data_IF_076427872567
#
_entry.id   IF_076427872567
#
_cell.length_a   1.000
_cell.length_b   1.000
_cell.length_c   1.000
_cell.angle_alpha   90.00
_cell.angle_beta   90.00
_cell.angle_gamma   90.00
#
_symmetry.space_group_name_H-M   'P 1'
#
loop_
_entity.id
_entity.type
_entity.pdbx_description
1 polymer ?
#
# COMPACT_ATOMS: atom_id res chain seq x y z
N UNK A 1 -1.03 10.91 -11.42
CA UNK A 1 -1.18 12.60 -12.00
C UNK A 1 -2.21 13.56 -12.20
N UNK A 2 -3.43 13.25 -12.49
CA UNK A 2 -4.32 14.28 -12.59
C UNK A 2 -4.79 16.05 -11.78
N UNK A 3 -4.55 16.01 -10.77
CA UNK A 3 -4.80 16.87 -10.03
C UNK A 3 -3.20 17.56 -10.20
N UNK A 4 -1.63 17.17 -10.16
CA UNK A 4 -0.65 18.08 -10.34
C UNK A 4 -0.34 18.70 -10.67
N UNK A 5 -0.40 19.17 -12.11
CA UNK A 5 -0.26 20.13 -12.77
C UNK A 5 -1.41 21.22 -12.13
N UNK A 6 -2.47 21.26 -11.55
CA UNK A 6 -3.42 22.62 -11.21
C UNK A 6 -2.58 23.03 -9.96
N UNK A 7 -2.10 21.88 -9.11
CA UNK A 7 -1.14 22.38 -7.77
C UNK A 7 -0.42 23.33 -7.44
N UNK A 8 0.47 23.02 -9.25
CA UNK A 8 1.66 23.69 -9.97
C UNK A 8 1.51 24.65 -10.40
N UNK A 9 0.41 25.05 -10.81
CA UNK A 9 0.08 25.86 -11.36
C UNK A 9 -0.34 27.32 -10.18
N UNK A 10 -0.92 26.78 -9.05
CA UNK A 10 -1.51 28.11 -7.68
C UNK A 10 -0.08 28.02 -6.88
N UNK A 11 0.38 27.02 -6.44
CA UNK A 11 1.20 26.98 -5.39
C UNK A 11 2.81 27.13 -5.55
N UNK A 12 3.68 28.29 -4.80
CA UNK A 12 4.82 27.74 -4.73
C UNK A 12 5.54 26.17 -4.47
N UNK A 13 6.23 25.81 -5.11
CA UNK A 13 6.74 24.33 -5.02
C UNK A 13 8.43 24.58 -4.87
N UNK A 14 9.22 23.50 -4.12
CA UNK A 14 10.48 23.69 -3.95
C UNK A 14 10.96 22.31 -4.67
N UNK A 15 10.30 21.63 -4.73
CA UNK A 15 11.12 20.61 -5.48
C UNK A 15 9.77 19.50 -6.05
N UNK A 16 10.27 18.98 -7.32
CA UNK A 16 9.06 17.95 -7.92
C UNK A 16 9.31 16.48 -7.96
N UNK A 17 9.12 15.55 -7.47
CA UNK A 17 9.49 14.17 -7.92
C UNK A 17 8.29 13.36 -8.90
N UNK A 18 9.04 12.54 -9.76
CA UNK A 18 8.61 11.65 -10.99
C UNK A 18 9.59 10.73 -11.16
N UNK A 19 8.77 9.18 -11.43
CA UNK A 19 9.45 7.90 -11.25
C UNK A 19 9.97 8.25 -12.94
N UNK A 20 9.95 9.00 -13.80
CA UNK A 20 10.56 9.38 -15.43
C UNK A 20 10.49 10.61 -15.48
N UNK A 21 10.91 11.05 -16.32
CA UNK A 21 11.31 12.73 -16.97
C UNK A 21 10.36 12.84 -18.22
N UNK A 22 9.89 11.79 -19.01
CA UNK A 22 9.12 11.76 -20.18
C UNK A 22 8.04 10.91 -20.26
N UNK A 23 6.76 10.85 -20.33
CA UNK A 23 5.57 10.22 -20.32
C UNK A 23 4.36 10.43 -21.55
N UNK A 24 4.19 9.61 -22.61
CA UNK A 24 3.40 10.15 -23.65
C UNK A 24 1.92 11.00 -22.99
N UNK A 25 1.43 11.50 -22.14
CA UNK A 25 0.07 12.00 -21.75
C UNK A 25 0.01 13.34 -21.87
N UNK A 26 -1.21 14.23 -22.35
CA UNK A 26 -1.24 15.53 -21.94
C UNK A 26 -0.90 15.82 -20.27
N UNK A 27 -1.32 14.89 -19.43
CA UNK A 27 -1.10 15.40 -18.04
C UNK A 27 0.33 15.58 -17.57
N UNK A 28 1.33 14.64 -18.25
CA UNK A 28 2.32 14.47 -17.71
C UNK A 28 3.08 15.82 -18.35
N UNK A 29 2.77 16.07 -19.70
CA UNK A 29 3.38 17.41 -20.44
C UNK A 29 2.71 18.72 -19.71
N UNK A 30 1.46 18.36 -19.09
CA UNK A 30 0.93 20.31 -18.42
C UNK A 30 2.00 20.11 -17.06
N UNK A 31 2.14 18.83 -16.48
CA UNK A 31 3.08 18.77 -15.36
C UNK A 31 4.56 19.38 -15.47
N UNK A 32 4.89 18.87 -16.64
CA UNK A 32 6.51 18.98 -16.78
C UNK A 32 6.13 20.97 -17.29
N UNK A 33 5.70 21.25 -17.82
CA UNK A 33 4.96 22.85 -18.21
C UNK A 33 4.60 23.44 -17.13
N UNK A 34 4.26 23.19 -15.89
CA UNK A 34 3.84 24.20 -14.72
C UNK A 34 5.55 24.12 -13.91
N UNK A 35 6.12 22.88 -13.56
CA UNK A 35 7.62 22.41 -13.04
C UNK A 35 8.47 23.72 -13.80
N UNK A 36 8.65 23.65 -15.01
CA UNK A 36 9.31 24.72 -16.04
C UNK A 36 8.75 26.30 -15.85
N UNK A 37 7.67 26.52 -15.38
CA UNK A 37 7.24 27.57 -14.63
C UNK A 37 7.57 28.17 -13.65
N UNK A 38 7.99 27.42 -12.62
CA UNK A 38 8.45 27.71 -11.48
C UNK A 38 10.29 27.13 -11.80
N UNK A 39 10.68 27.16 -12.49
CA UNK A 39 12.11 26.69 -12.33
C UNK A 39 12.71 25.39 -11.59
N UNK A 40 11.48 24.62 -11.79
CA UNK A 40 12.09 22.83 -10.96
C UNK A 40 12.50 22.08 -12.23
N UNK A 41 13.19 21.35 -11.68
CA UNK A 41 13.75 20.21 -12.03
C UNK A 41 12.96 19.04 -11.81
N UNK A 42 12.49 17.74 -12.61
CA UNK A 42 12.08 17.02 -11.88
C UNK A 42 13.31 15.79 -11.59
N UNK A 43 12.99 15.69 -10.27
CA UNK A 43 13.83 14.71 -9.12
C UNK A 43 13.15 13.26 -9.93
N UNK A 44 14.01 12.40 -10.13
CA UNK A 44 14.05 11.10 -9.96
C UNK A 44 14.45 10.67 -8.74
N UNK A 45 13.42 10.32 -7.55
CA UNK A 45 14.46 9.35 -6.73
C UNK A 45 14.89 8.50 -6.82
N UNK A 46 15.94 7.87 -5.85
CA UNK A 46 16.32 6.11 -5.82
C UNK A 46 15.76 5.88 -4.49
N UNK A 47 15.67 4.65 -4.41
CA UNK A 47 15.56 3.91 -2.78
C UNK A 47 16.58 4.36 -1.63
N UNK A 48 16.38 4.87 -0.79
CA UNK A 48 16.98 5.44 -0.02
C UNK A 48 17.25 7.12 0.11
N UNK A 49 16.49 7.63 -0.86
CA UNK A 49 16.84 9.21 -0.82
C UNK A 49 15.42 9.19 0.07
N UNK A 50 15.66 10.73 0.72
CA UNK A 50 14.56 11.24 1.61
C UNK A 50 14.83 12.62 2.29
N UNK A 51 13.83 12.86 2.62
CA UNK A 51 13.80 14.31 3.42
C UNK A 51 13.01 14.68 4.44
N UNK A 52 12.93 15.87 5.12
CA UNK A 52 12.32 16.73 6.28
C UNK A 52 11.08 17.33 6.15
N UNK A 53 10.31 16.75 6.53
CA UNK A 53 8.93 18.34 6.46
C UNK A 53 8.74 18.17 7.93
N UNK A 54 9.66 19.79 8.79
CA UNK A 54 10.32 19.94 10.18
C UNK A 54 10.19 18.21 10.79
N UNK A 55 9.81 17.62 11.50
CA UNK A 55 10.46 17.00 12.13
C UNK A 55 9.56 15.02 11.66
N UNK A 56 9.16 15.37 10.36
CA UNK A 56 8.27 14.35 9.46
C UNK A 56 9.55 13.98 8.90
N UNK A 57 10.25 12.78 8.74
CA UNK A 57 10.94 11.78 7.66
C UNK A 57 10.04 11.78 6.70
N UNK A 58 10.59 11.57 5.41
CA UNK A 58 10.17 10.54 4.30
C UNK A 58 11.29 10.40 4.00
N UNK A 59 11.34 8.72 3.51
CA UNK A 59 11.53 8.20 2.41
C UNK A 59 11.12 6.76 1.84
N UNK A 60 12.30 7.41 0.42
CA UNK A 60 11.98 6.68 -0.53
C UNK A 60 12.36 5.05 -0.68
N UNK A 61 11.41 4.32 -0.63
CA UNK A 61 11.43 2.99 -0.75
C UNK A 61 11.48 1.96 -2.07
N UNK A 62 10.40 2.82 -3.03
CA UNK A 62 10.58 2.06 -4.57
C UNK A 62 10.61 3.15 -5.60
N UNK A 63 10.36 2.83 -6.78
CA UNK A 63 10.84 1.45 -7.29
C UNK A 63 12.56 1.27 -7.16
N UNK A 64 12.52 -0.26 -6.78
CA UNK A 64 13.65 -1.13 -6.27
C UNK A 64 14.38 -1.34 -7.63
N UNK A 65 13.78 -1.35 -9.22
CA UNK A 65 13.93 -2.06 -10.49
C UNK A 65 13.48 -0.91 -11.67
N UNK A 66 13.84 -1.26 -12.61
CA UNK A 66 13.08 -0.63 -13.63
C UNK A 66 12.28 -1.86 -14.57
N UNK A 67 10.74 -1.62 -14.39
CA UNK A 67 9.96 -2.23 -14.42
C UNK A 67 9.11 -1.47 -15.90
N UNK A 68 8.52 -3.15 -16.55
CA UNK A 68 7.96 -2.58 -18.02
C UNK A 68 6.49 -1.95 -17.96
N UNK A 69 5.50 -2.47 -16.67
CA UNK A 69 4.79 -2.25 -16.14
C UNK A 69 5.04 -0.68 -15.36
N UNK A 70 3.80 -0.23 -15.81
CA UNK A 70 3.84 1.47 -15.22
C UNK A 70 3.39 1.47 -14.13
N UNK A 71 2.60 1.25 -13.69
CA UNK A 71 2.18 1.03 -12.04
C UNK A 71 3.09 0.65 -11.00
N UNK A 72 3.87 -0.49 -11.37
CA UNK A 72 5.12 -0.69 -10.84
C UNK A 72 6.61 0.18 -10.80
N UNK A 73 6.55 1.55 -12.01
CA UNK A 73 7.37 2.45 -11.34
C UNK A 73 6.94 3.41 -10.42
N UNK A 74 5.67 3.45 -9.86
CA UNK A 74 5.19 4.29 -8.51
C UNK A 74 6.44 4.09 -7.03
N UNK A 75 6.34 5.77 -6.86
CA UNK A 75 7.59 6.03 -5.98
C UNK A 75 6.42 5.76 -4.68
N UNK A 76 7.57 4.61 -4.07
CA UNK A 76 6.70 4.46 -2.82
C UNK A 76 7.41 5.15 -1.85
N UNK A 77 6.86 5.89 -0.53
CA UNK A 77 7.12 6.72 0.12
C UNK A 77 6.74 5.93 1.32
N UNK A 78 8.14 6.19 2.89
CA UNK A 78 7.57 5.30 4.30
C UNK A 78 7.83 7.17 4.86
N UNK A 79 6.51 7.59 5.12
CA UNK A 79 6.66 9.17 6.18
C UNK A 79 6.65 8.99 7.64
N UNK A 80 7.37 8.97 8.41
CA UNK A 80 7.28 9.05 9.51
C UNK A 80 7.40 10.26 10.47
N UNK A 81 7.03 10.25 12.01
CA UNK A 81 7.10 11.19 12.41
C UNK A 81 6.76 10.91 14.33
N UNK A 82 7.40 11.26 14.72
CA UNK A 82 7.74 10.58 16.48
C UNK A 82 7.37 8.81 16.17
N UNK A 83 6.01 8.62 16.87
CA UNK A 83 6.32 7.41 16.79
C UNK A 83 4.75 6.18 15.86
N UNK A 84 4.61 7.67 15.12
CA UNK A 84 3.76 7.24 13.97
C UNK A 84 4.05 6.98 12.59
N UNK A 85 4.03 6.43 11.29
CA UNK A 85 3.87 5.82 10.31
C UNK A 85 3.40 5.81 9.29
N UNK A 86 3.42 6.00 7.85
CA UNK A 86 2.75 6.19 7.01
C UNK A 86 3.58 5.62 5.77
N UNK A 87 2.35 4.57 4.76
CA UNK A 87 2.49 4.11 3.75
C UNK A 87 2.63 4.30 2.40
N UNK A 88 3.16 5.03 1.28
CA UNK A 88 2.00 5.53 0.49
C UNK A 88 2.73 5.06 -0.68
N UNK A 89 2.19 3.95 -1.40
CA UNK A 89 2.41 3.04 -2.49
C UNK A 89 2.07 3.07 -3.38
N UNK A 90 1.62 4.45 -4.04
CA UNK A 90 0.72 4.12 -5.34
C UNK A 90 0.28 3.38 -5.83
N UNK A 91 0.80 2.88 -7.50
CA UNK A 91 -0.13 2.02 -7.84
C UNK A 91 0.20 1.07 -7.78
N UNK A 92 1.56 0.74 -7.04
CA UNK A 92 2.72 -0.44 -7.02
C UNK A 92 1.67 -1.48 -7.09
N UNK A 93 2.28 -2.92 -7.75
CA UNK A 93 1.59 -4.06 -7.93
C UNK A 93 2.66 -4.83 -7.32
N UNK A 94 1.65 -6.10 -7.24
CA UNK A 94 2.49 -7.25 -6.54
C UNK A 94 3.89 -7.87 -6.38
N UNK A 95 4.20 -7.78 -7.94
CA UNK A 95 5.36 -8.20 -8.11
C UNK A 95 6.66 -6.91 -7.87
N UNK A 96 6.18 -5.54 -7.55
CA UNK A 96 6.88 -4.74 -7.18
C UNK A 96 7.34 -4.61 -5.71
N UNK A 97 5.43 -5.10 -5.16
CA UNK A 97 5.79 -5.04 -3.46
C UNK A 97 6.43 -6.42 -3.27
N UNK A 98 6.71 -7.31 -3.99
CA UNK A 98 7.45 -8.60 -3.91
C UNK A 98 9.12 -8.06 -3.82
N UNK A 99 9.14 -7.65 -5.01
CA UNK A 99 11.22 -7.22 -5.03
C UNK A 99 11.11 -5.93 -4.21
N UNK A 100 10.52 -5.04 -4.18
CA UNK A 100 10.82 -4.24 -2.47
C UNK A 100 11.24 -4.84 -1.36
N UNK A 101 10.32 -6.19 -0.89
CA UNK A 101 10.41 -6.76 0.48
C UNK A 101 11.81 -7.44 0.08
N UNK A 102 12.14 -7.97 -0.91
CA UNK A 102 13.61 -9.00 -1.02
C UNK A 102 14.49 -7.77 -1.37
N UNK A 103 14.70 -6.59 -1.59
CA UNK A 103 15.57 -6.01 -1.81
C UNK A 103 15.82 -5.38 -0.08
N UNK A 104 14.58 -4.61 0.27
CA UNK A 104 15.20 -4.11 1.79
C UNK A 104 15.47 -5.64 2.84
N UNK A 105 14.85 -6.16 2.43
CA UNK A 105 14.83 -7.38 3.69
C UNK A 105 14.50 -6.52 5.33
N UNK A 106 15.62 -6.87 5.96
CA UNK A 106 15.42 -6.16 7.36
C UNK A 106 16.39 -5.23 7.47
N UNK A 107 16.95 -4.23 6.49
CA UNK A 107 17.50 -3.48 6.40
C UNK A 107 16.43 -2.33 6.89
N UNK A 108 15.12 -2.15 6.76
CA UNK A 108 13.99 -1.09 7.31
C UNK A 108 13.15 -2.58 8.28
N UNK A 109 12.59 -1.11 8.92
CA UNK A 109 10.96 -1.65 9.20
C UNK A 109 9.96 -1.47 8.74
N UNK A 110 9.39 -2.74 8.09
CA UNK A 110 8.06 -2.44 7.30
C UNK A 110 6.96 -2.02 7.69
N UNK A 111 6.85 -2.36 9.47
CA UNK A 111 5.42 -2.00 10.14
C UNK A 111 5.03 -0.42 10.35
N UNK A 112 3.73 -0.22 9.55
CA UNK A 112 3.45 0.91 9.35
C UNK A 112 1.71 1.28 10.08
N UNK A 113 1.64 2.54 10.53
CA UNK A 113 0.34 2.58 11.22
C UNK A 113 -0.72 2.91 10.38
N UNK A 114 -0.36 3.76 9.30
CA UNK A 114 -1.52 3.65 7.86
C UNK A 114 -1.13 3.26 6.65
N UNK A 115 -1.03 2.48 6.02
CA UNK A 115 -1.08 1.73 4.65
C UNK A 115 -2.36 2.97 3.86
N UNK A 116 -1.55 3.21 2.57
CA UNK A 116 -2.62 4.25 1.69
C UNK A 116 -2.00 2.75 0.48
N UNK A 117 -3.30 1.92 0.06
CA UNK A 117 -3.79 0.99 -0.20
C UNK A 117 -3.30 1.01 -1.61
N UNK A 118 -2.46 0.28 -2.55
CA UNK A 118 -2.19 0.33 -3.72
C UNK A 118 -3.09 0.01 -4.76
N UNK A 119 -2.97 0.88 -5.70
CA UNK A 119 -3.70 0.96 -7.13
C UNK A 119 -5.28 0.76 -6.53
N UNK A 120 -5.61 1.67 -6.28
CA UNK A 120 -6.76 1.90 -5.65
C UNK A 120 -7.56 0.80 -4.85
N UNK A 121 -7.07 -0.22 -4.66
CA UNK A 121 -7.89 -1.56 -4.48
C UNK A 121 -7.50 -2.60 -5.03
N UNK A 122 -7.03 -2.48 -6.53
CA UNK A 122 -6.87 -3.36 -7.21
C UNK A 122 -6.19 -4.85 -6.84
N UNK A 123 -6.80 -5.76 -7.88
CA UNK A 123 -6.35 -7.26 -7.66
C UNK A 123 -5.02 -7.82 -7.55
N UNK A 124 -4.53 -6.99 -8.38
CA UNK A 124 -2.99 -6.52 -8.72
C UNK A 124 -2.19 -6.34 -7.79
N UNK A 125 -2.75 -5.96 -6.38
CA UNK A 125 -1.60 -5.15 -5.51
C UNK A 125 -2.13 -5.70 -3.99
N UNK A 126 -1.55 -4.80 -3.04
CA UNK A 126 -1.96 -5.51 -1.55
C UNK A 126 -1.77 -7.09 -1.48
N UNK A 127 -0.76 -7.10 -1.97
CA UNK A 127 -0.52 -9.09 -1.97
C UNK A 127 -0.39 -9.80 -0.16
N UNK A 128 -0.58 -10.45 -0.35
CA UNK A 128 -0.49 -11.03 1.53
C UNK A 128 1.01 -11.11 2.48
N UNK A 129 2.06 -11.44 1.23
CA UNK A 129 3.24 -11.43 1.70
C UNK A 129 3.39 -10.02 2.60
N UNK A 130 2.77 -8.74 1.43
CA UNK A 130 3.36 -7.48 1.51
C UNK A 130 2.19 -6.51 2.54
N UNK A 131 1.26 -7.09 2.94
CA UNK A 131 0.54 -6.83 3.82
C UNK A 131 0.85 -7.50 4.95
N UNK A 132 1.28 -8.72 5.46
CA UNK A 132 1.80 -9.26 6.56
C UNK A 132 3.23 -8.60 6.89
N UNK A 133 4.09 -8.21 5.99
CA UNK A 133 5.36 -7.49 6.69
C UNK A 133 4.99 -6.30 7.23
N UNK A 134 4.06 -5.18 6.51
CA UNK A 134 3.55 -3.74 6.41
C UNK A 134 2.47 -3.58 7.70
N UNK A 135 2.11 -4.97 8.01
CA UNK A 135 1.15 -4.85 9.49
C UNK A 135 0.52 -3.80 9.91
N UNK A 136 -0.61 -3.01 9.22
CA UNK A 136 -1.24 -1.67 9.45
C UNK A 136 -2.57 -1.86 10.50
N UNK A 137 -2.21 -0.94 11.04
CA UNK A 137 -3.95 -0.67 11.41
C UNK A 137 -4.98 -0.09 10.98
N UNK A 138 -4.42 0.55 10.04
CA UNK A 138 -5.09 1.25 9.26
C UNK A 138 -4.68 1.23 7.69
N UNK A 139 -5.80 0.48 6.86
CA UNK A 139 -5.69 1.03 5.39
C UNK A 139 -6.69 1.64 4.74
N UNK A 140 -6.22 2.71 4.42
CA UNK A 140 -6.63 4.09 3.66
C UNK A 140 -6.96 3.58 1.78
N UNK A 141 -8.24 3.09 1.01
CA UNK A 141 -8.60 3.27 -0.13
C UNK A 141 -9.13 4.11 -0.80
N UNK A 142 -8.39 4.68 -1.45
CA UNK A 142 -8.46 6.40 -1.99
C UNK A 142 -9.21 5.97 -3.70
N UNK A 143 -10.44 5.51 -3.90
CA UNK A 143 -11.07 5.11 -4.54
C UNK A 143 -12.35 6.00 -5.36
N UNK A 144 -13.07 6.43 -6.22
CA UNK A 144 -14.03 7.34 -6.63
C UNK A 144 -15.40 6.69 -6.51
N UNK A 145 -16.59 7.06 -6.57
CA UNK A 145 -17.70 6.27 -6.64
C UNK A 145 -18.24 6.09 -7.62
N UNK A 146 -18.36 4.58 -8.23
CA UNK A 146 -19.19 4.54 -9.22
C UNK A 146 -18.03 4.28 -9.96
N UNK A 147 -16.76 3.76 -9.39
CA UNK A 147 -15.45 3.70 -10.48
C UNK A 147 -15.63 2.53 -11.51
N UNK A 148 -15.61 2.80 -12.78
CA UNK A 148 -16.18 1.86 -14.17
C UNK A 148 -14.74 1.11 -13.59
N UNK A 149 -13.50 0.99 -13.44
CA UNK A 149 -12.23 0.15 -13.26
C UNK A 149 -12.78 -1.28 -12.55
N UNK A 150 -14.16 -1.18 -11.68
CA UNK A 150 -14.37 -1.53 -10.71
C UNK A 150 -13.64 -1.78 -9.22
N UNK A 151 -12.81 -0.98 -8.69
CA UNK A 151 -11.94 -0.88 -7.80
C UNK A 151 -13.33 -0.85 -6.17
N UNK A 152 -12.94 -0.82 -5.43
CA UNK A 152 -11.63 -1.99 -4.84
C UNK A 152 -12.53 -3.13 -5.20
N UNK A 153 -11.38 -4.33 -5.42
CA UNK A 153 -12.02 -5.56 -5.82
C UNK A 153 -12.23 -6.33 -4.51
N UNK A 154 -12.66 -7.01 -4.29
CA UNK A 154 -13.35 -8.68 -3.00
C UNK A 154 -11.84 -8.67 -2.68
N UNK A 155 -10.94 -9.23 -3.64
CA UNK A 155 -9.54 -9.90 -3.07
C UNK A 155 -9.08 -9.18 -2.21
N UNK A 156 -8.35 -7.84 -2.62
CA UNK A 156 -7.36 -7.17 -1.58
C UNK A 156 -8.62 -6.36 -0.25
N UNK A 157 -10.26 -6.58 0.03
CA UNK A 157 -10.40 -6.13 0.94
C UNK A 157 -10.80 -7.09 1.47
N UNK A 158 -10.95 -8.51 1.28
CA UNK A 158 -10.84 -9.94 1.81
C UNK A 158 -9.64 -9.63 2.73
N UNK A 159 -8.15 -9.65 2.24
CA UNK A 159 -6.89 -9.37 2.68
C UNK A 159 -6.87 -8.50 3.53
N UNK A 160 -7.10 -7.38 3.46
CA UNK A 160 -7.38 -6.71 4.63
C UNK A 160 -8.58 -6.50 6.04
N UNK A 161 -9.36 -7.06 5.44
CA UNK A 161 -10.52 -7.61 7.00
C UNK A 161 -9.77 -9.11 7.28
N UNK A 162 -8.84 -10.12 6.71
CA UNK A 162 -8.39 -11.21 7.02
C UNK A 162 -7.31 -10.65 8.17
N UNK A 163 -6.32 -9.54 7.97
CA UNK A 163 -5.40 -8.99 8.64
C UNK A 163 -5.86 -8.05 9.80
N UNK A 164 -7.08 -7.75 9.95
CA UNK A 164 -7.69 -6.94 10.70
C UNK A 164 -7.59 -5.85 11.07
N UNK A 165 -7.49 -5.41 9.75
CA UNK A 165 -7.15 -3.81 9.23
C UNK A 165 -8.40 -2.97 9.60
N UNK A 166 -8.26 -2.09 10.39
CA UNK A 166 -9.55 -0.91 9.58
C UNK A 166 -9.56 0.29 8.64
N UNK A 167 -10.53 -0.37 7.30
CA UNK A 167 -10.45 -0.12 6.51
C UNK A 167 -11.44 1.36 5.97
N UNK A 168 -10.70 2.57 5.68
CA UNK A 168 -11.63 3.52 5.21
C UNK A 168 -11.49 4.07 4.08
N UNK A 169 -12.74 3.81 3.06
CA UNK A 169 -12.90 4.03 1.67
C UNK A 169 -13.17 5.49 1.49
N UNK A 170 -13.07 6.42 0.26
CA UNK A 170 -13.08 7.79 -0.02
C UNK A 170 -14.35 7.80 -0.99
N UNK A 171 -14.42 6.84 -1.33
CA UNK A 171 -15.84 6.22 -1.88
C UNK A 171 -17.20 6.05 -1.18
N UNK A 172 -17.17 5.74 0.27
CA UNK A 172 -17.88 5.51 0.90
C UNK A 172 -17.97 6.79 2.23
N UNK A 173 -16.70 7.20 2.55
CA UNK A 173 -16.25 7.77 3.65
C UNK A 173 -16.52 9.64 3.14
N UNK A 174 -15.64 9.75 2.04
CA UNK A 174 -15.31 11.36 1.39
C UNK A 174 -14.35 11.27 1.13
N UNK A 175 -14.30 12.23 1.92
CA UNK A 175 -12.82 13.03 2.30
C UNK A 175 -12.24 12.39 3.56
N UNK A 176 -11.24 11.86 3.26
CA UNK A 176 -10.66 11.30 4.89
C UNK A 176 -9.35 11.88 5.19
N UNK A 177 -9.30 12.39 6.24
CA UNK A 177 -8.44 13.50 7.17
C UNK A 177 -8.10 12.49 8.18
N UNK A 178 -6.59 12.12 8.36
CA UNK A 178 -5.84 11.34 9.15
C UNK A 178 -4.93 12.56 10.13
N UNK A 179 -4.87 12.58 11.00
CA UNK A 179 -4.20 13.24 11.79
C UNK A 179 -3.11 12.73 13.40
N UNK A 180 -1.82 13.24 13.53
CA UNK A 180 -0.97 12.50 14.30
C UNK A 180 -0.38 13.74 15.39
N UNK A 181 -0.24 13.46 16.60
CA UNK A 181 0.61 14.28 17.03
C UNK A 181 1.88 13.16 17.41
N UNK A 182 2.37 12.40 16.79
CA UNK A 182 3.29 11.66 16.38
C UNK A 182 3.37 10.37 18.00
N UNK A 183 2.47 10.27 17.93
CA UNK A 183 1.95 8.89 19.15
C UNK A 183 0.55 8.12 18.61
N UNK A 184 -0.42 8.83 18.06
CA UNK A 184 -1.34 8.16 18.08
C UNK A 184 -1.93 8.99 16.63
N UNK A 185 -2.96 7.95 15.70
CA UNK A 185 -3.49 8.60 14.61
C UNK A 185 -4.97 8.86 15.07
N UNK A 186 -5.60 9.48 14.86
CA UNK A 186 -7.14 10.29 14.49
C UNK A 186 -7.91 10.32 12.73
N UNK A 187 -8.64 10.20 12.88
CA UNK A 187 -8.96 9.75 11.54
C UNK A 187 -11.12 11.11 11.47
N UNK A 188 -11.09 11.76 10.19
CA UNK A 188 -11.96 12.67 9.99
C UNK A 188 -12.62 12.11 9.18
N UNK A 189 -13.71 12.07 8.59
CA UNK A 189 -14.36 11.77 7.65
C UNK A 189 -15.88 13.10 6.97
N UNK A 190 -15.75 13.34 5.56
CA UNK A 190 -16.86 14.46 5.11
C UNK A 190 -18.23 13.31 5.51
N UNK A 191 -18.18 12.32 4.91
CA UNK A 191 -20.07 11.30 5.09
C UNK A 191 -20.25 10.76 6.62
N UNK A 192 -20.67 11.68 6.93
CA UNK A 192 -21.10 10.96 8.61
C UNK A 192 -22.24 10.22 8.73
N UNK A 193 -22.69 9.47 7.72
CA UNK A 193 -23.79 8.51 7.60
C UNK A 193 -22.96 7.24 7.45
N UNK A 194 -21.49 7.11 7.19
CA UNK A 194 -21.36 5.93 7.36
C UNK A 194 -19.99 5.96 8.02
N UNK A 195 -19.46 4.45 8.54
CA UNK A 195 -18.48 4.06 9.49
C UNK A 195 -17.54 3.52 8.45
N UNK A 196 -16.16 3.44 9.02
CA UNK A 196 -14.85 2.57 8.62
C UNK A 196 -15.42 1.19 8.67
N UNK A 197 -15.08 0.25 7.71
CA UNK A 197 -15.56 -1.13 7.84
C UNK A 197 -13.81 -1.85 8.82
N UNK A 198 -14.17 -2.89 9.79
CA UNK A 198 -13.80 -3.59 10.81
C UNK A 198 -12.66 -2.69 12.05
N UNK A 199 -14.15 -1.33 12.15
CA UNK A 199 -13.33 -0.34 13.37
C UNK A 199 -13.44 -1.20 14.62
N UNK A 200 -13.73 -2.37 14.38
CA UNK A 200 -13.75 -3.24 15.58
C UNK A 200 -12.73 -4.27 15.55
N UNK A 201 -11.38 -4.26 16.26
CA UNK A 201 -10.59 -5.25 16.33
C UNK A 201 -11.13 -6.64 15.70
N UNK A 202 -10.46 -7.09 14.48
CA UNK A 202 -11.00 -8.09 13.77
C UNK A 202 -10.04 -9.28 14.58
N UNK A 203 -10.28 -10.42 14.62
CA UNK A 203 -9.35 -11.27 14.95
C UNK A 203 -8.54 -11.66 13.91
N UNK A 204 -7.06 -12.37 14.39
CA UNK A 204 -6.23 -12.57 13.28
C UNK A 204 -6.59 -13.72 12.29
N UNK A 205 -6.67 -13.61 10.95
CA UNK A 205 -7.30 -14.60 10.19
C UNK A 205 -6.12 -15.54 10.45
N UNK A 206 -5.94 -16.82 10.33
CA UNK A 206 -5.24 -17.85 10.46
C UNK A 206 -5.42 -18.20 8.95
N UNK A 207 -3.91 -18.61 9.04
CA UNK A 207 -3.34 -19.35 7.72
C UNK A 207 -3.43 -21.40 7.88
N UNK A 208 -3.89 -21.63 6.56
CA UNK A 208 -4.20 -23.67 6.83
C UNK A 208 -2.98 -23.70 6.06
N UNK A 209 -2.47 -24.51 6.82
CA UNK A 209 -1.50 -25.19 6.23
C UNK A 209 -1.95 -26.66 5.92
N UNK A 210 -0.96 -27.27 4.76
CA UNK A 210 -1.22 -28.67 4.14
C UNK A 210 -0.11 -29.46 4.99
N UNK A 211 -0.01 -30.63 5.72
CA UNK A 211 1.10 -31.07 6.50
C UNK A 211 1.49 -32.18 5.66
N UNK A 212 1.16 -32.39 4.25
CA UNK A 212 1.60 -33.17 3.08
C UNK A 212 2.25 -32.38 2.37
N UNK A 213 2.26 -31.19 1.83
CA UNK A 213 2.91 -30.81 1.12
C UNK A 213 3.60 -29.79 1.95
N UNK A 214 3.64 -29.50 2.65
CA UNK A 214 4.40 -27.50 3.20
C UNK A 214 3.79 -27.05 2.81
N UNK A 215 2.43 -26.68 1.69
CA UNK A 215 1.98 -25.19 1.80
C UNK A 215 1.18 -24.89 2.63
N UNK A 216 0.96 -23.52 2.85
CA UNK A 216 0.07 -22.59 3.63
C UNK A 216 -0.80 -21.97 2.50
N UNK A 217 -2.15 -21.90 3.19
CA UNK A 217 -3.20 -20.91 2.35
C UNK A 217 -3.81 -20.25 3.41
N UNK A 218 -4.61 -19.23 2.31
CA UNK A 218 -5.42 -18.27 3.46
C UNK A 218 -6.86 -19.37 3.28
N UNK A 219 -7.75 -18.93 4.39
CA UNK A 219 -8.67 -19.76 4.69
C UNK A 219 -9.94 -19.38 3.30
N UNK A 220 -9.96 -19.14 2.54
CA UNK A 220 -10.54 -18.94 1.54
C UNK A 220 -10.28 -19.92 0.03
N UNK A 221 -8.75 -20.30 0.23
CA UNK A 221 -8.32 -20.81 -0.53
C UNK A 221 -9.13 -21.46 -1.49
N UNK A 222 -9.12 -22.03 -2.98
CA UNK A 222 -10.10 -22.97 -3.65
C UNK A 222 -9.35 -24.25 -3.00
N UNK A 223 -8.32 -24.45 -3.15
CA UNK A 223 -7.11 -25.70 -2.86
C UNK A 223 -6.93 -25.96 -2.01
N UNK A 224 -7.81 -25.63 -0.57
CA UNK A 224 -7.63 -26.31 0.57
C UNK A 224 -7.54 -27.51 1.01
N UNK A 225 -6.79 -28.16 1.79
CA UNK A 225 -6.35 -29.66 2.45
C UNK A 225 -7.49 -30.28 2.82
N UNK A 226 -7.74 -31.37 2.99
CA UNK A 226 -8.83 -31.67 3.59
C UNK A 226 -8.92 -32.01 4.88
N UNK A 227 -9.68 -31.21 6.22
CA UNK A 227 -9.36 -31.24 7.28
C UNK A 227 -8.52 -31.86 8.22
N UNK A 228 -8.49 -33.17 7.96
CA UNK A 228 -7.58 -33.93 8.89
C UNK A 228 -5.85 -33.65 8.44
N UNK A 229 -5.57 -33.30 7.48
CA UNK A 229 -4.29 -32.68 6.66
C UNK A 229 -3.96 -31.04 7.35
N UNK A 230 -4.89 -30.50 7.86
CA UNK A 230 -4.78 -29.26 7.77
C UNK A 230 -3.67 -28.95 9.19
N UNK A 231 -2.87 -28.09 9.74
CA UNK A 231 -2.64 -27.11 10.88
C UNK A 231 -2.97 -25.90 10.46
N UNK A 232 -3.46 -25.44 11.62
CA UNK A 232 -3.60 -23.89 11.57
C UNK A 232 -2.08 -22.91 12.03
N UNK A 233 -1.59 -22.14 11.37
CA UNK A 233 -0.85 -20.40 11.98
C UNK A 233 -1.55 -19.60 11.82
N UNK A 234 -1.28 -18.82 13.06
CA UNK A 234 -1.67 -17.60 13.06
C UNK A 234 -1.54 -16.46 12.47
N UNK A 235 -0.18 -16.38 12.36
CA UNK A 235 0.61 -15.79 10.90
C UNK A 235 1.09 -16.41 9.95
N UNK A 236 1.08 -15.19 8.73
CA UNK A 236 2.55 -15.67 7.79
C UNK A 236 3.61 -16.27 8.08
N UNK A 237 4.29 -15.74 8.77
CA UNK A 237 5.77 -15.63 9.26
C UNK A 237 5.57 -17.19 10.42
N UNK A 238 4.83 -17.28 10.79
CA UNK A 238 4.71 -18.75 11.60
C UNK A 238 4.70 -19.91 10.94
N UNK A 239 3.81 -19.81 9.75
CA UNK A 239 3.97 -20.39 8.72
C UNK A 239 5.27 -20.85 7.96
N UNK A 240 5.94 -19.62 7.95
CA UNK A 240 6.91 -19.62 6.75
C UNK A 240 8.31 -20.50 8.06
N UNK A 241 8.24 -19.78 9.36
CA UNK A 241 9.13 -20.60 10.27
C UNK A 241 8.96 -22.45 10.40
N UNK A 242 7.80 -22.53 10.61
CA UNK A 242 7.68 -23.86 10.59
C UNK A 242 7.88 -24.85 9.38
N UNK A 243 8.03 -24.04 8.15
CA UNK A 243 9.18 -24.48 7.36
C UNK A 243 7.73 -24.56 6.18
N UNK A 244 6.60 -23.74 5.43
CA UNK A 244 5.82 -24.27 5.25
C UNK A 244 6.11 -22.95 3.67
N UNK A 245 5.77 -23.31 2.39
CA UNK A 245 5.69 -22.13 1.48
C UNK A 245 4.25 -21.89 1.30
N UNK A 246 4.14 -20.38 0.80
CA UNK A 246 2.92 -20.06 0.22
C UNK A 246 2.01 -20.58 -0.82
N UNK A 247 0.87 -20.90 -0.86
CA UNK A 247 0.24 -21.28 -1.91
C UNK A 247 -0.11 -20.02 -2.66
N UNK A 248 0.90 -20.70 -3.88
CA UNK A 248 1.54 -19.23 -5.13
C UNK A 248 -0.37 -19.31 -5.90
N UNK A 249 -1.31 -19.88 -5.10
CA UNK A 249 -2.99 -19.37 -5.81
C UNK A 249 -3.77 -18.71 -4.93
N UNK A 250 -3.18 -18.55 -3.71
CA UNK A 250 -4.25 -18.20 -2.82
C UNK A 250 -3.26 -16.74 -1.87
N UNK A 251 -1.72 -16.94 -2.14
CA UNK A 251 -0.73 -16.15 -1.05
C UNK A 251 0.51 -15.83 -2.13
N UNK A 252 -0.10 -15.98 -3.21
CA UNK A 252 1.12 -15.78 -4.26
C UNK A 252 1.16 -14.46 -4.98
#
# INVERSE_FOLDING_TARGET
MGGLPSVLAVYPTHAVYAPTRTYASKVFDDFVYYADQQRLEITIPSPGDGWTLGETSVTVLGPVQSYADQNDTSIVLKVEYGGTSFLFTGDMETDAENDMLDYWGSRISWKTDVLKVGHHGSDTSTGYRFLNEVDPDYAVISVGKGNSYGHPHEEPLSRLNQAGVTILRTDELGTIVARTDGKEVTFTWDNQSADPENAESAQPVQFIGNVNSHKFHSPDCANLPSEKNQIIFDTYEEAVNAGYTPCGSCLG
#
